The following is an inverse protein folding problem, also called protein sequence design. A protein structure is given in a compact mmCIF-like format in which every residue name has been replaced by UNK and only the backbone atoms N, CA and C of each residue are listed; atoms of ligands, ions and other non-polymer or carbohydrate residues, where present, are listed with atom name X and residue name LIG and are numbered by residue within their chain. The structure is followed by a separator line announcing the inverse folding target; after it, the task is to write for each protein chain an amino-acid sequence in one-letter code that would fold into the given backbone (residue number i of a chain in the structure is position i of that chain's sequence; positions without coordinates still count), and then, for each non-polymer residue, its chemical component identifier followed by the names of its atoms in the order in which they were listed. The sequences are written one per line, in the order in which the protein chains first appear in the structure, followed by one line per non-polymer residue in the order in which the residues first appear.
data_IF_713131948278
#
_entry.id   IF_713131948278
#
_cell.length_a   1.000
_cell.length_b   1.000
_cell.length_c   1.000
_cell.angle_alpha   90.00
_cell.angle_beta   90.00
_cell.angle_gamma   90.00
#
_symmetry.space_group_name_H-M   'P 1'
#
loop_
_entity.id
_entity.type
_entity.pdbx_description
1 polymer ?
#
# COMPACT_ATOMS: atom_id res chain seq x y z
N UNK A 1 12.80 -64.01 -17.84
CA UNK A 1 13.38 -63.02 -17.81
C UNK A 1 12.39 -61.59 -17.97
N UNK A 2 11.66 -61.12 -17.42
CA UNK A 2 10.30 -60.45 -17.73
C UNK A 2 11.19 -58.86 -17.97
N UNK A 3 10.89 -58.19 -19.26
CA UNK A 3 11.44 -56.88 -19.62
C UNK A 3 10.35 -56.48 -20.19
N UNK A 4 9.34 -55.63 -19.51
CA UNK A 4 7.86 -55.01 -19.63
C UNK A 4 7.98 -53.32 -19.57
N UNK A 5 8.62 -52.45 -20.41
CA UNK A 5 8.51 -51.04 -20.24
C UNK A 5 7.60 -50.65 -19.53
N UNK A 6 7.82 -49.58 -18.54
CA UNK A 6 6.66 -48.82 -18.11
C UNK A 6 6.20 -47.91 -18.38
N UNK A 7 4.65 -48.14 -19.13
CA UNK A 7 4.28 -47.07 -19.49
C UNK A 7 3.55 -46.08 -18.39
N UNK A 8 4.21 -44.77 -18.47
CA UNK A 8 3.67 -43.33 -17.64
C UNK A 8 3.38 -42.17 -18.43
N UNK A 9 2.28 -42.13 -19.48
CA UNK A 9 1.74 -41.43 -19.62
C UNK A 9 1.00 -40.39 -18.68
N UNK A 10 1.45 -39.12 -18.67
CA UNK A 10 0.83 -37.97 -17.97
C UNK A 10 1.57 -36.74 -18.45
N UNK A 11 1.20 -36.43 -19.19
CA UNK A 11 1.46 -34.82 -19.59
C UNK A 11 -0.36 -34.52 -20.56
N UNK A 12 -0.91 -33.74 -19.99
CA UNK A 12 -1.19 -32.32 -20.55
C UNK A 12 -2.68 -32.54 -19.86
N UNK A 13 -2.53 -31.37 -18.42
CA UNK A 13 -3.45 -30.59 -18.05
C UNK A 13 -3.31 -29.13 -18.51
N UNK A 14 -3.46 -28.87 -20.09
CA UNK A 14 -3.23 -27.23 -19.69
C UNK A 14 -4.63 -26.57 -19.60
N UNK A 15 -4.70 -26.14 -18.23
CA UNK A 15 -5.89 -25.18 -17.86
C UNK A 15 -5.10 -24.27 -18.36
N UNK A 16 -6.65 -23.54 -19.31
CA UNK A 16 -6.73 -22.44 -19.85
C UNK A 16 -6.72 -21.15 -18.86
N UNK A 17 -5.74 -20.74 -18.58
CA UNK A 17 -5.96 -18.94 -18.07
C UNK A 17 -6.69 -18.30 -18.72
N UNK A 18 -8.19 -18.65 -18.64
CA UNK A 18 -8.97 -17.03 -19.14
C UNK A 18 -8.34 -16.21 -18.32
N UNK A 19 -7.67 -15.14 -18.88
CA UNK A 19 -7.26 -13.74 -18.85
C UNK A 19 -8.47 -12.87 -18.31
N UNK A 20 -8.46 -12.41 -17.40
CA UNK A 20 -9.40 -11.23 -16.81
C UNK A 20 -8.38 -9.85 -18.02
N UNK A 21 -9.21 -9.71 -18.73
CA UNK A 21 -8.61 -8.57 -19.72
C UNK A 21 -9.37 -7.46 -18.93
N UNK A 22 -9.01 -6.70 -17.85
CA UNK A 22 -9.68 -5.47 -17.40
C UNK A 22 -9.39 -4.59 -18.69
N UNK A 23 -10.22 -3.93 -18.86
CA UNK A 23 -10.21 -3.23 -20.24
C UNK A 23 -9.74 -1.79 -19.18
N UNK A 24 -9.12 -1.19 -19.31
CA UNK A 24 -8.03 0.09 -18.69
C UNK A 24 -8.48 0.55 -20.05
N UNK A 25 -9.72 1.91 -19.66
CA UNK A 25 -9.95 3.12 -20.76
C UNK A 25 -8.66 4.40 -20.84
N UNK A 26 -8.03 3.80 -21.63
CA UNK A 26 -6.29 5.12 -21.56
C UNK A 26 -6.77 6.41 -22.19
N UNK A 27 -7.64 6.77 -21.38
CA UNK A 27 -7.43 8.56 -21.16
C UNK A 27 -6.26 8.44 -20.52
N UNK A 28 -5.58 9.54 -20.72
CA UNK A 28 -4.60 10.18 -20.03
C UNK A 28 -4.82 11.12 -18.95
N UNK A 29 -4.85 10.13 -18.05
CA UNK A 29 -5.89 11.11 -16.89
C UNK A 29 -4.32 11.48 -16.13
N UNK A 30 -4.46 13.00 -16.17
CA UNK A 30 -3.75 13.65 -15.76
C UNK A 30 -3.32 13.62 -13.71
N UNK A 31 -4.74 13.01 -13.40
CA UNK A 31 -4.76 12.93 -11.99
C UNK A 31 -4.58 11.60 -11.48
N UNK A 32 -4.15 11.72 -10.40
CA UNK A 32 -3.63 10.13 -9.25
C UNK A 32 -5.24 9.88 -9.17
N UNK A 33 -5.37 8.51 -10.04
CA UNK A 33 -6.30 7.47 -9.38
C UNK A 33 -6.31 7.06 -8.08
N UNK A 34 -7.71 7.15 -7.91
CA UNK A 34 -7.93 7.32 -6.34
C UNK A 34 -7.69 5.98 -5.05
N UNK A 35 -7.40 4.88 -6.40
CA UNK A 35 -7.26 3.78 -5.83
C UNK A 35 -5.09 3.89 -5.26
N UNK A 36 -4.37 4.80 -6.09
CA UNK A 36 -3.28 5.14 -5.67
C UNK A 36 -3.11 6.36 -4.60
N UNK A 37 -4.04 7.00 -4.48
CA UNK A 37 -4.11 8.29 -3.42
C UNK A 37 -4.33 7.55 -1.83
N UNK A 38 -5.62 6.51 -1.89
CA UNK A 38 -5.79 5.89 -0.87
C UNK A 38 -4.91 4.86 -0.42
N UNK A 39 -3.63 3.92 -1.41
CA UNK A 39 -2.78 3.71 -0.84
C UNK A 39 -1.73 4.85 0.00
N UNK A 40 -1.67 6.20 -0.17
CA UNK A 40 -0.64 6.64 0.16
C UNK A 40 -0.98 7.42 1.12
N UNK A 41 -2.40 7.82 0.94
CA UNK A 41 -3.16 8.38 2.36
C UNK A 41 -2.47 6.67 3.79
N UNK A 42 -2.81 5.59 3.39
CA UNK A 42 -3.03 4.43 4.23
C UNK A 42 -1.17 4.35 4.99
N UNK A 43 -0.29 4.76 4.03
CA UNK A 43 0.64 5.14 4.75
C UNK A 43 1.13 6.04 5.52
N UNK A 44 0.82 7.14 5.19
CA UNK A 44 0.72 8.26 6.45
C UNK A 44 -0.19 8.01 7.69
N UNK A 45 -1.93 7.77 7.28
CA UNK A 45 -2.19 7.29 8.19
C UNK A 45 -1.88 6.46 9.38
N UNK A 46 -1.92 4.78 8.85
CA UNK A 46 -1.09 3.96 9.62
C UNK A 46 0.10 4.39 10.65
N UNK A 47 1.19 4.85 9.56
CA UNK A 47 2.27 6.21 9.94
C UNK A 47 2.24 6.89 11.49
N UNK A 48 1.08 7.46 11.14
CA UNK A 48 0.50 8.69 12.38
C UNK A 48 -0.52 7.67 13.62
N UNK A 49 -1.24 6.88 12.77
CA UNK A 49 -1.39 5.98 13.95
C UNK A 49 -0.58 5.60 15.41
N UNK A 50 0.81 4.97 14.44
CA UNK A 50 1.61 4.27 15.53
C UNK A 50 1.96 5.48 16.45
N UNK A 51 2.44 7.05 15.36
CA UNK A 51 2.91 7.95 16.74
C UNK A 51 2.32 8.16 17.56
N UNK A 52 0.46 8.36 17.24
CA UNK A 52 -0.15 8.92 18.42
C UNK A 52 -0.63 7.50 19.57
N UNK A 53 -0.61 6.27 19.22
CA UNK A 53 -1.35 5.29 19.93
C UNK A 53 -0.25 4.42 20.28
N UNK A 54 0.88 4.17 19.96
CA UNK A 54 1.95 2.81 19.62
C UNK A 54 3.47 3.61 20.32
N UNK A 55 3.42 5.17 21.13
CA UNK A 55 4.89 5.86 21.48
C UNK A 55 5.70 5.66 20.55
N UNK A 56 5.31 5.65 19.40
CA UNK A 56 6.50 6.38 18.27
C UNK A 56 7.23 7.20 18.04
N UNK A 57 7.49 8.11 19.03
CA UNK A 57 7.87 9.92 18.81
C UNK A 57 8.60 9.82 18.09
N UNK A 58 9.84 8.80 17.12
CA UNK A 58 10.30 8.84 16.36
C UNK A 58 9.92 9.30 15.08
N UNK A 59 8.81 8.81 14.88
CA UNK A 59 7.98 9.26 13.36
C UNK A 59 7.61 10.40 13.41
N UNK A 60 7.58 11.40 12.44
CA UNK A 60 7.90 12.98 12.29
C UNK A 60 6.42 13.26 12.03
N UNK A 61 6.42 14.55 12.23
CA UNK A 61 4.88 15.19 11.15
C UNK A 61 4.68 14.76 10.53
N UNK A 62 2.99 15.16 10.11
CA UNK A 62 2.05 14.34 9.00
C UNK A 62 2.71 15.19 7.82
N UNK A 63 2.99 16.84 7.59
CA UNK A 63 3.41 17.04 6.39
C UNK A 63 5.23 16.73 6.32
N UNK A 64 5.39 15.95 6.98
CA UNK A 64 6.90 15.01 6.15
C UNK A 64 6.44 13.61 5.73
N UNK A 65 5.63 13.17 6.54
CA UNK A 65 5.05 12.28 6.14
C UNK A 65 4.22 12.39 4.35
N UNK A 66 3.56 12.88 4.19
CA UNK A 66 2.91 13.76 3.23
C UNK A 66 4.01 13.67 1.89
N UNK A 67 5.04 14.53 2.03
CA UNK A 67 6.25 15.24 1.42
C UNK A 67 6.56 13.42 0.90
N UNK A 68 6.95 12.66 2.13
CA UNK A 68 7.43 11.03 1.67
C UNK A 68 6.67 10.56 0.83
N UNK A 69 4.80 10.48 0.79
CA UNK A 69 3.92 9.86 0.28
C UNK A 69 3.98 10.30 -1.62
N UNK A 70 4.45 12.06 -1.26
CA UNK A 70 4.14 12.35 -2.58
C UNK A 70 5.72 11.53 -3.69
N UNK A 71 7.17 11.94 -2.47
CA UNK A 71 7.91 11.22 -2.75
C UNK A 71 8.06 10.08 -3.64
N UNK A 72 7.00 8.90 -2.77
CA UNK A 72 6.77 7.72 -3.28
C UNK A 72 5.47 7.63 -4.40
N UNK A 73 4.66 8.42 -4.99
CA UNK A 73 4.09 8.65 -5.79
C UNK A 73 4.91 8.94 -7.39
N UNK A 74 6.10 9.83 -7.06
CA UNK A 74 7.24 10.07 -8.42
C UNK A 74 7.97 8.80 -8.32
N UNK A 75 8.62 7.94 -7.38
CA UNK A 75 9.14 6.99 -7.61
C UNK A 75 8.68 5.67 -8.30
N UNK A 76 7.47 5.74 -8.22
CA UNK A 76 6.56 5.01 -8.78
C UNK A 76 6.13 5.42 -10.26
N UNK A 77 6.31 6.36 -10.43
CA UNK A 77 5.65 6.82 -11.43
C UNK A 77 4.71 7.92 -11.82
N UNK A 78 3.47 7.91 -11.08
CA UNK A 78 2.13 8.25 -11.18
C UNK A 78 1.92 9.64 -10.75
N UNK A 79 1.38 10.36 -11.52
CA UNK A 79 1.24 11.57 -11.99
C UNK A 79 0.78 12.21 -10.34
N UNK A 80 1.47 13.00 -10.41
CA UNK A 80 1.49 14.04 -9.10
C UNK A 80 1.32 15.67 -9.40
N UNK A 81 -0.18 16.06 -9.16
CA UNK A 81 -0.34 17.63 -9.33
C UNK A 81 -0.14 17.89 -7.74
N UNK A 82 -0.47 19.40 -7.89
CA UNK A 82 -0.14 19.94 -6.09
C UNK A 82 -1.52 19.83 -5.30
N UNK A 83 -2.88 19.86 -5.51
CA UNK A 83 -3.45 19.25 -4.86
C UNK A 83 -3.51 18.24 -3.99
N UNK A 84 -2.56 17.17 -4.53
CA UNK A 84 -2.17 15.59 -3.49
C UNK A 84 -1.43 16.10 -2.93
N UNK A 85 -0.89 17.50 -1.87
CA UNK A 85 -0.81 17.95 -0.80
C UNK A 85 -1.44 17.97 0.23
N UNK A 86 -3.04 18.17 -0.37
CA UNK A 86 -3.78 19.20 0.36
C UNK A 86 -4.91 17.96 0.61
N UNK A 87 -4.86 16.94 0.09
CA UNK A 87 -5.77 15.71 -0.08
C UNK A 87 -5.37 14.87 0.70
N UNK A 88 -3.74 14.44 0.51
CA UNK A 88 -3.83 13.31 1.02
C UNK A 88 -3.42 13.29 2.91
N UNK A 89 -3.54 14.29 3.19
CA UNK A 89 -3.80 14.66 5.02
C UNK A 89 -4.78 14.03 5.18
N UNK A 90 -5.86 14.82 4.38
CA UNK A 90 -7.43 14.83 4.65
C UNK A 90 -7.99 13.30 4.73
N UNK A 91 -7.53 12.53 3.04
CA UNK A 91 -7.89 10.86 3.29
C UNK A 91 -7.03 10.05 4.22
N UNK A 92 -5.50 10.67 4.44
CA UNK A 92 -5.29 10.28 5.91
C UNK A 92 -6.09 10.41 7.23
N UNK A 93 -6.61 11.38 7.54
CA UNK A 93 -7.41 11.30 8.74
C UNK A 93 -9.09 10.55 8.97
N UNK A 94 -9.42 10.18 7.61
CA UNK A 94 -10.57 9.48 7.62
C UNK A 94 -10.22 7.92 7.48
N UNK A 95 -8.97 7.57 7.73
CA UNK A 95 -8.25 6.08 7.72
C UNK A 95 -8.17 5.57 9.09
N UNK A 96 -7.42 7.00 9.88
CA UNK A 96 -7.41 7.13 11.33
C UNK A 96 -8.75 7.10 12.07
N UNK A 97 -9.56 7.40 11.47
CA UNK A 97 -10.80 7.79 12.41
C UNK A 97 -11.31 6.39 12.18
N UNK A 98 -11.39 5.52 11.25
CA UNK A 98 -11.78 3.92 10.85
C UNK A 98 -10.90 3.39 11.68
N UNK A 99 -9.62 3.59 11.63
CA UNK A 99 -8.75 2.63 12.78
C UNK A 99 -9.26 2.49 14.20
N UNK A 100 -9.42 4.15 14.31
CA UNK A 100 -9.45 4.43 15.71
C UNK A 100 -11.24 3.81 16.09
N UNK A 101 -11.83 3.35 14.81
CA UNK A 101 -13.29 2.55 15.52
C UNK A 101 -13.04 0.88 15.50
N UNK A 102 -11.75 0.60 14.35
CA UNK A 102 -11.62 -0.77 14.64
C UNK A 102 -11.66 -1.38 16.00
N UNK A 103 -12.13 -2.33 16.15
CA UNK A 103 -12.19 -3.34 17.60
C UNK A 103 -10.71 -3.92 17.63
N UNK A 104 -9.71 -4.47 16.90
CA UNK A 104 -8.53 -4.99 16.84
C UNK A 104 -7.87 -4.39 18.18
N UNK A 105 -7.47 -4.83 19.19
CA UNK A 105 -6.35 -4.84 20.01
C UNK A 105 -5.15 -3.69 19.42
N UNK A 106 -5.08 -2.81 20.54
CA UNK A 106 -4.49 -1.68 19.78
C UNK A 106 -2.77 -2.20 19.18
N UNK A 107 -2.55 -3.29 20.28
CA UNK A 107 -1.25 -3.53 20.39
C UNK A 107 -1.25 -4.62 18.88
N UNK A 108 -2.01 -5.29 18.46
CA UNK A 108 -1.94 -6.05 17.45
C UNK A 108 -1.69 -4.99 15.79
N UNK A 109 -2.71 -3.80 16.09
CA UNK A 109 -2.32 -2.82 15.48
C UNK A 109 -1.19 -2.36 15.19
N UNK A 110 -0.45 -1.95 16.49
CA UNK A 110 0.74 -1.29 16.20
C UNK A 110 1.86 -2.24 16.13
N UNK A 111 2.01 -3.75 16.47
CA UNK A 111 2.74 -4.70 15.51
C UNK A 111 2.79 -4.84 13.98
N UNK A 112 1.31 -4.61 13.56
CA UNK A 112 1.10 -4.84 12.39
C UNK A 112 1.85 -3.93 11.46
N UNK A 113 1.40 -2.48 11.89
CA UNK A 113 2.07 -0.84 11.46
C UNK A 113 3.51 -1.54 11.61
N UNK A 114 4.09 -1.36 12.45
CA UNK A 114 5.45 -0.96 12.91
C UNK A 114 6.19 -2.36 11.82
N UNK A 115 5.74 -3.69 11.83
CA UNK A 115 6.40 -4.45 10.80
C UNK A 115 6.56 -3.67 8.92
N UNK A 116 5.07 -3.50 8.90
CA UNK A 116 4.68 -3.05 7.52
C UNK A 116 5.00 -1.50 6.97
N UNK A 117 5.10 -0.75 8.03
CA UNK A 117 6.03 0.83 7.43
C UNK A 117 6.79 1.02 7.72
N UNK A 118 7.62 -0.09 8.41
CA UNK A 118 9.15 0.25 8.47
C UNK A 118 10.07 1.37 7.44
N UNK A 119 9.76 0.58 6.65
CA UNK A 119 10.73 1.20 5.34
C UNK A 119 10.01 2.84 4.55
N UNK A 120 8.64 3.24 4.94
CA UNK A 120 8.10 4.43 5.10
C UNK A 120 8.50 5.10 5.83
N UNK A 121 8.28 4.92 7.25
CA UNK A 121 9.16 5.77 8.24
C UNK A 121 10.20 5.88 7.79
N UNK A 122 11.28 5.75 7.63
CA UNK A 122 12.47 5.28 7.87
C UNK A 122 12.62 6.56 6.73
N UNK A 123 12.26 6.25 5.34
CA UNK A 123 12.46 6.92 3.96
C UNK A 123 11.77 8.79 4.77
N UNK A 124 10.70 8.71 5.84
CA UNK A 124 10.36 9.70 6.12
C UNK A 124 10.79 10.48 7.29
N UNK A 125 11.68 10.33 7.99
CA UNK A 125 12.55 10.75 8.81
C UNK A 125 13.68 11.96 7.99
N UNK A 126 13.51 11.62 6.81
CA UNK A 126 15.22 12.27 5.83
C UNK A 126 14.18 13.81 5.41
N UNK A 127 12.95 13.27 5.66
CA UNK A 127 12.04 14.95 5.35
C UNK A 127 12.65 16.35 5.92
#
# INVERSE_FOLDING_TARGET
MVKKQFLLSFILCNTLLTGCSTTSDNNPTTKLDVEHQQQLAALIAGSQYLKENCQRNDIPAISALTKTAILEAKNKKWPVNESLSDALPLNAREIINKLNQDPTPVAQKCAYFNSSLAAFIEASRRQ
#
